data_IF_608708417711
#
_entry.id   IF_608708417711
#
_cell.length_a   1.000
_cell.length_b   1.000
_cell.length_c   1.000
_cell.angle_alpha   90.00
_cell.angle_beta   90.00
_cell.angle_gamma   90.00
#
_symmetry.space_group_name_H-M   'P 1'
#
loop_
_entity.id
_entity.type
_entity.pdbx_description
1 polymer ?
#
# COMPACT_ATOMS: atom_id res chain seq x y z
N UNK A 1 -24.74 8.28 25.16
CA UNK A 1 -25.43 7.91 27.11
C UNK A 1 -26.04 8.94 27.57
N UNK A 2 -25.62 10.22 27.82
CA UNK A 2 -26.19 11.28 28.65
C UNK A 2 -27.97 11.26 27.66
N UNK A 3 -28.21 11.55 26.24
CA UNK A 3 -29.37 12.22 25.67
C UNK A 3 -30.65 10.86 26.16
N UNK A 4 -29.33 9.06 25.74
CA UNK A 4 -30.38 8.04 26.37
C UNK A 4 -30.87 7.82 27.46
N UNK A 5 -30.22 8.44 28.56
CA UNK A 5 -30.53 8.95 29.96
C UNK A 5 -31.48 9.91 30.48
N UNK A 6 -31.93 10.95 29.06
CA UNK A 6 -32.93 12.08 29.22
C UNK A 6 -31.90 13.47 29.98
N UNK A 7 -30.48 13.19 29.37
CA UNK A 7 -30.08 14.68 30.58
C UNK A 7 -29.53 15.00 28.56
N UNK A 8 -30.03 16.44 28.67
CA UNK A 8 -29.46 16.87 27.32
C UNK A 8 -28.29 18.00 27.71
N UNK A 9 -27.17 16.81 27.22
CA UNK A 9 -25.84 17.35 26.88
C UNK A 9 -25.75 18.13 25.90
N UNK A 10 -25.75 19.39 25.57
CA UNK A 10 -25.05 19.83 24.37
C UNK A 10 -24.07 20.45 24.13
N UNK A 11 -23.28 20.63 22.90
CA UNK A 11 -22.15 20.73 22.47
C UNK A 11 -22.30 22.08 21.81
N UNK A 12 -21.30 22.89 21.64
CA UNK A 12 -21.16 24.11 21.46
C UNK A 12 -19.49 24.01 21.03
N UNK A 13 -19.36 25.29 20.14
CA UNK A 13 -18.49 25.74 19.56
C UNK A 13 -18.58 27.63 19.83
N UNK A 14 -16.94 27.87 20.30
CA UNK A 14 -16.61 29.39 20.89
C UNK A 14 -15.50 29.66 20.75
N UNK A 15 -15.26 31.20 20.89
CA UNK A 15 -13.38 31.38 20.98
C UNK A 15 -13.65 33.03 21.88
N UNK A 16 -12.90 33.19 22.13
CA UNK A 16 -12.58 34.82 23.06
C UNK A 16 -13.03 35.85 22.40
N UNK A 17 -12.40 35.70 21.03
CA UNK A 17 -12.70 36.86 19.73
C UNK A 17 -14.14 37.24 19.27
N UNK A 18 -15.08 35.94 19.58
CA UNK A 18 -16.34 36.27 19.54
C UNK A 18 -16.96 36.09 21.09
N UNK A 19 -16.50 36.75 22.10
CA UNK A 19 -16.83 36.97 23.52
C UNK A 19 -17.72 35.82 24.22
N UNK A 20 -17.62 34.17 23.25
CA UNK A 20 -18.03 33.20 23.94
C UNK A 20 -18.45 31.97 22.83
N UNK A 21 -19.85 32.19 22.81
CA UNK A 21 -20.21 31.03 21.93
C UNK A 21 -20.60 31.50 19.99
N UNK A 22 -20.60 30.68 19.46
CA UNK A 22 -20.62 30.76 18.30
C UNK A 22 -21.96 29.93 17.88
N UNK A 23 -21.56 28.18 18.14
CA UNK A 23 -22.71 27.61 18.06
C UNK A 23 -23.20 27.24 18.80
N UNK A 24 -23.96 26.15 18.70
CA UNK A 24 -24.83 25.43 19.77
C UNK A 24 -25.58 24.32 19.42
N UNK A 25 -25.50 23.46 19.74
CA UNK A 25 -26.47 22.41 19.42
C UNK A 25 -27.57 22.22 19.74
N UNK A 26 -29.22 22.55 19.08
CA UNK A 26 -30.40 22.77 19.40
C UNK A 26 -30.55 21.51 20.03
N UNK A 27 -32.17 21.41 21.13
CA UNK A 27 -32.73 20.69 21.92
C UNK A 27 -33.11 19.73 21.24
N UNK A 28 -33.74 20.05 19.92
CA UNK A 28 -34.85 19.21 19.41
C UNK A 28 -33.60 19.03 18.37
N UNK A 29 -32.91 18.85 17.92
CA UNK A 29 -32.07 18.53 16.63
C UNK A 29 -30.27 18.26 17.29
N UNK A 30 -30.61 17.00 17.96
CA UNK A 30 -29.31 16.86 18.52
C UNK A 30 -28.43 16.30 17.03
N UNK A 31 -27.45 16.35 16.81
CA UNK A 31 -26.68 15.68 15.69
C UNK A 31 -25.43 15.29 16.19
N UNK A 32 -24.96 13.81 16.43
CA UNK A 32 -23.21 13.47 17.16
C UNK A 32 -22.36 13.85 16.61
N UNK A 33 -21.28 14.27 17.35
CA UNK A 33 -20.47 15.31 16.99
C UNK A 33 -20.26 16.34 16.71
N UNK A 34 -21.71 16.73 15.72
CA UNK A 34 -22.00 18.07 15.84
C UNK A 34 -21.59 19.26 17.12
N UNK A 35 -21.14 20.62 17.04
CA UNK A 35 -21.06 21.42 17.37
C UNK A 35 -22.33 22.62 17.46
N UNK A 36 -23.22 21.72 16.59
CA UNK A 36 -24.75 22.53 16.15
C UNK A 36 -24.76 23.82 15.40
N UNK A 37 -25.27 24.65 15.67
CA UNK A 37 -26.21 25.65 14.52
C UNK A 37 -25.57 27.01 15.23
N UNK A 38 -25.46 28.13 14.20
CA UNK A 38 -25.10 29.30 14.50
C UNK A 38 -26.01 29.77 15.69
N UNK A 39 -25.42 30.68 16.50
CA UNK A 39 -25.97 31.80 17.19
C UNK A 39 -26.61 32.71 16.98
N UNK A 40 -28.18 33.08 17.43
CA UNK A 40 -28.53 34.17 16.88
C UNK A 40 -27.72 35.40 16.81
N UNK A 41 -27.42 36.04 15.69
CA UNK A 41 -26.29 37.15 14.92
C UNK A 41 -25.50 36.75 14.45
N UNK A 42 -24.94 35.88 14.70
CA UNK A 42 -23.62 34.97 14.23
C UNK A 42 -24.02 34.64 12.60
N UNK A 43 -22.92 35.20 11.73
CA UNK A 43 -23.10 34.72 10.43
C UNK A 43 -21.84 33.63 10.01
N UNK A 44 -21.84 32.18 9.74
CA UNK A 44 -20.90 31.68 9.58
C UNK A 44 -20.66 31.10 7.69
N UNK A 45 -19.55 30.86 7.26
CA UNK A 45 -18.79 30.80 6.24
C UNK A 45 -18.36 29.54 6.19
N UNK A 46 -17.82 28.54 5.25
CA UNK A 46 -16.25 28.24 5.27
C UNK A 46 -15.37 28.85 3.76
N UNK A 47 -14.33 28.72 4.32
CA UNK A 47 -13.57 28.88 2.97
C UNK A 47 -13.27 28.06 1.98
N UNK A 48 -12.41 28.32 1.12
CA UNK A 48 -12.35 27.45 0.14
C UNK A 48 -11.15 26.13 0.60
N UNK A 49 -10.53 26.37 1.54
CA UNK A 49 -9.87 25.36 2.52
C UNK A 49 -10.56 25.06 3.60
N UNK A 50 -11.62 25.08 4.11
CA UNK A 50 -12.41 24.97 4.61
C UNK A 50 -12.73 25.37 6.45
N UNK A 51 -11.57 26.64 6.83
CA UNK A 51 -11.69 27.82 7.49
C UNK A 51 -12.57 28.04 7.57
N UNK A 52 -13.49 27.83 9.59
CA UNK A 52 -14.54 28.59 9.46
C UNK A 52 -14.59 30.02 9.58
N UNK A 53 -15.22 30.71 9.10
CA UNK A 53 -15.02 32.39 8.88
C UNK A 53 -16.26 32.90 9.77
N UNK A 54 -15.99 33.68 10.37
CA UNK A 54 -17.01 34.25 11.19
C UNK A 54 -17.70 35.52 11.24
N UNK A 55 -18.83 36.25 11.31
CA UNK A 55 -18.69 37.76 11.30
C UNK A 55 -20.57 38.18 12.46
N UNK A 56 -20.28 38.63 12.57
CA UNK A 56 -21.06 39.17 13.76
C UNK A 56 -21.30 40.19 14.87
N UNK A 57 -22.39 41.12 15.52
CA UNK A 57 -22.11 41.81 16.35
C UNK A 57 -21.16 41.91 17.83
N UNK A 58 -21.34 40.66 18.12
CA UNK A 58 -20.27 39.73 18.91
C UNK A 58 -18.91 39.02 19.00
N UNK A 59 -18.53 39.87 17.20
CA UNK A 59 -17.24 39.52 16.89
C UNK A 59 -15.84 40.52 16.90
N UNK A 60 -14.67 40.55 18.12
CA UNK A 60 -13.69 41.74 17.63
C UNK A 60 -13.33 41.58 16.90
N UNK A 61 -13.05 43.28 16.86
CA UNK A 61 -12.67 43.60 15.36
C UNK A 61 -10.74 44.02 15.41
N UNK A 62 -10.92 44.12 16.77
CA UNK A 62 -9.13 44.37 17.30
C UNK A 62 -8.66 43.80 18.35
N UNK A 63 -7.28 43.46 18.89
CA UNK A 63 -7.01 43.35 20.15
C UNK A 63 -6.33 44.18 20.60
N UNK A 64 -6.88 44.48 21.85
CA UNK A 64 -5.97 44.96 22.84
C UNK A 64 -4.42 45.33 22.40
N UNK A 65 -4.64 46.89 22.30
CA UNK A 65 -3.10 47.40 22.44
C UNK A 65 -2.58 46.99 20.66
N UNK A 66 -2.85 47.03 19.80
CA UNK A 66 -3.00 47.16 18.39
C UNK A 66 -3.91 48.77 17.81
N UNK A 67 -3.18 49.59 17.59
CA UNK A 67 -3.50 51.04 17.59
C UNK A 67 -4.19 51.03 15.78
N UNK A 68 -3.76 49.75 14.76
CA UNK A 68 -4.27 49.99 13.69
C UNK A 68 -4.21 48.83 12.83
N UNK A 69 -4.38 47.57 13.46
CA UNK A 69 -5.26 46.30 13.03
C UNK A 69 -6.40 46.03 13.51
N UNK A 70 -6.85 46.04 11.67
CA UNK A 70 -8.30 44.98 11.88
C UNK A 70 -8.31 43.32 12.30
N UNK A 71 -8.88 42.80 12.66
CA UNK A 71 -8.80 41.35 12.91
C UNK A 71 -9.55 40.44 11.76
N UNK A 72 -10.16 41.17 10.98
CA UNK A 72 -11.16 40.75 9.78
C UNK A 72 -10.70 41.28 8.79
N UNK A 73 -10.80 39.97 7.58
CA UNK A 73 -10.87 40.18 6.47
C UNK A 73 -11.76 40.36 5.49
N UNK A 74 -11.81 41.41 4.67
CA UNK A 74 -13.49 41.31 4.15
C UNK A 74 -14.52 41.20 5.00
N UNK A 75 -14.31 42.33 6.06
CA UNK A 75 -15.08 41.68 7.05
C UNK A 75 -15.51 40.74 7.96
N UNK A 76 -14.75 39.08 7.49
CA UNK A 76 -14.87 38.29 8.42
C UNK A 76 -13.52 37.90 9.15
N UNK A 77 -13.88 37.16 9.81
CA UNK A 77 -12.89 36.76 11.69
C UNK A 77 -12.46 35.26 10.87
N UNK A 78 -11.17 35.32 10.56
CA UNK A 78 -10.45 33.75 10.12
C UNK A 78 -10.46 32.83 11.63
N UNK A 79 -11.24 32.23 12.03
CA UNK A 79 -11.32 31.48 13.32
C UNK A 79 -9.60 30.23 13.15
N UNK A 80 -9.02 29.83 12.59
CA UNK A 80 -8.02 29.46 12.45
C UNK A 80 -8.77 27.80 12.53
N UNK A 81 -9.65 27.24 12.38
CA UNK A 81 -10.26 26.01 12.38
C UNK A 81 -10.76 25.50 11.69
N UNK A 82 -10.83 24.32 10.96
CA UNK A 82 -11.07 23.55 10.07
C UNK A 82 -12.81 23.14 10.46
N UNK A 83 -13.45 23.53 9.49
CA UNK A 83 -14.69 22.41 9.40
C UNK A 83 -15.56 21.83 8.15
N UNK A 84 -16.72 20.87 8.42
CA UNK A 84 -17.14 20.55 7.37
C UNK A 84 -18.60 21.06 8.35
N UNK A 85 -19.44 21.33 6.80
CA UNK A 85 -21.22 21.89 7.05
C UNK A 85 -21.79 20.48 6.51
N UNK A 86 -22.70 19.95 7.66
CA UNK A 86 -23.88 18.45 6.93
C UNK A 86 -25.16 18.87 7.68
N UNK A 87 -26.26 19.33 6.70
CA UNK A 87 -27.61 19.33 7.27
C UNK A 87 -27.83 20.61 8.31
N UNK A 88 -26.86 21.67 8.01
CA UNK A 88 -27.00 22.81 8.55
C UNK A 88 -25.99 22.92 9.50
N UNK A 89 -25.45 21.58 10.24
CA UNK A 89 -24.61 21.30 11.73
C UNK A 89 -23.23 21.50 11.01
N UNK A 90 -22.63 21.95 11.73
CA UNK A 90 -21.43 22.26 11.53
C UNK A 90 -19.96 21.36 12.95
N UNK A 91 -19.42 20.91 12.04
CA UNK A 91 -18.83 20.12 13.02
C UNK A 91 -16.90 20.23 12.60
N UNK A 92 -16.30 20.04 13.93
CA UNK A 92 -14.89 20.63 14.21
C UNK A 92 -14.09 19.22 13.60
N UNK A 93 -13.19 19.63 12.58
CA UNK A 93 -11.91 19.15 11.77
C UNK A 93 -10.94 18.99 12.42
N UNK A 94 -10.44 20.20 12.75
CA UNK A 94 -9.00 20.14 13.59
C UNK A 94 -8.60 21.86 13.27
N UNK A 95 -7.38 22.28 14.10
CA UNK A 95 -6.99 23.92 13.85
C UNK A 95 -6.31 23.72 11.99
N UNK A 96 -6.16 24.81 11.79
CA UNK A 96 -5.42 24.66 10.40
C UNK A 96 -4.35 24.86 10.84
N UNK A 97 -3.59 25.47 11.81
CA UNK A 97 -2.47 25.55 12.42
C UNK A 97 -1.75 23.65 12.63
N UNK A 98 -2.48 23.18 13.02
CA UNK A 98 -1.87 21.44 12.77
C UNK A 98 -2.23 20.55 12.07
N UNK A 99 -2.83 20.91 11.26
CA UNK A 99 -2.68 20.04 9.85
C UNK A 99 -1.91 20.17 9.05
N UNK A 100 -1.08 18.85 8.91
CA UNK A 100 -0.32 18.34 8.32
C UNK A 100 -0.61 18.01 6.62
N UNK A 101 0.66 17.86 6.14
CA UNK A 101 0.42 16.82 4.52
C UNK A 101 1.85 16.08 4.65
N UNK A 102 1.71 14.89 4.36
CA UNK A 102 2.59 13.92 4.15
C UNK A 102 3.32 13.91 2.93
N UNK A 103 4.25 13.55 2.60
CA UNK A 103 5.27 13.65 1.44
C UNK A 103 4.46 13.85 0.19
N UNK A 104 3.56 12.93 0.21
CA UNK A 104 2.01 12.68 -0.77
C UNK A 104 1.42 13.93 -1.14
N UNK A 105 1.46 15.11 -0.61
CA UNK A 105 0.17 16.36 -0.13
C UNK A 105 -0.76 15.85 0.21
N UNK A 106 -1.20 14.69 0.82
CA UNK A 106 -2.30 14.26 1.82
C UNK A 106 -2.46 14.66 2.97
N UNK A 107 -3.99 15.54 3.04
CA UNK A 107 -3.55 15.92 4.51
C UNK A 107 -3.87 15.23 5.79
N UNK A 108 -3.44 15.65 6.62
CA UNK A 108 -3.73 14.44 8.14
C UNK A 108 -4.11 15.51 8.92
N UNK A 109 -5.32 15.16 9.60
CA UNK A 109 -5.27 16.20 11.11
C UNK A 109 -4.96 15.43 12.17
N UNK A 110 -4.10 15.35 13.17
CA UNK A 110 -3.14 15.16 14.17
C UNK A 110 -4.24 14.44 15.18
N UNK A 111 -4.68 15.39 15.11
CA UNK A 111 -5.50 15.94 16.77
C UNK A 111 -7.04 15.07 16.65
N UNK A 112 -7.29 14.61 15.60
CA UNK A 112 -8.20 13.67 15.16
C UNK A 112 -7.78 12.87 15.03
N UNK A 113 -6.51 11.94 15.34
CA UNK A 113 -5.93 10.75 14.92
C UNK A 113 -5.59 10.24 16.79
N UNK A 114 -5.16 11.08 17.18
CA UNK A 114 -4.59 11.63 19.00
C UNK A 114 -5.67 11.26 19.93
N UNK A 115 -7.33 11.68 19.51
CA UNK A 115 -8.15 11.62 20.20
C UNK A 115 -8.61 10.05 20.63
N UNK A 116 -8.23 9.62 19.14
CA UNK A 116 -8.97 8.44 19.17
C UNK A 116 -8.16 7.47 20.20
N UNK A 117 -7.04 7.85 20.57
CA UNK A 117 -5.86 7.12 21.29
C UNK A 117 -6.57 7.33 23.04
N UNK A 118 -7.09 8.23 23.09
CA UNK A 118 -6.99 8.73 24.81
C UNK A 118 -8.16 8.58 25.46
N UNK A 119 -9.56 7.63 24.86
CA UNK A 119 -9.93 6.49 25.27
C UNK A 119 -9.46 5.39 25.89
N UNK A 120 -8.32 4.76 25.70
CA UNK A 120 -7.51 3.23 26.20
C UNK A 120 -7.01 3.57 26.80
N UNK A 121 -7.15 2.28 27.97
CA UNK A 121 -6.38 2.15 29.24
C UNK A 121 -4.84 1.78 28.73
N UNK A 122 -4.41 2.77 29.70
CA UNK A 122 -2.63 2.52 29.55
C UNK A 122 -1.83 3.66 28.82
N UNK A 123 -2.85 4.77 28.11
CA UNK A 123 -2.71 5.43 27.24
C UNK A 123 -3.21 6.61 28.27
N UNK A 124 -1.69 7.71 28.26
CA UNK A 124 -2.14 8.93 28.87
C UNK A 124 -1.79 10.28 27.76
N UNK A 125 -0.62 10.20 26.68
CA UNK A 125 -0.58 10.87 25.69
C UNK A 125 -0.35 10.28 24.90
N UNK A 126 -0.70 10.21 23.67
CA UNK A 126 -0.84 10.06 22.69
C UNK A 126 -0.01 10.98 21.33
N UNK A 127 0.55 11.16 20.40
CA UNK A 127 1.46 12.56 19.81
C UNK A 127 1.81 11.71 18.40
N UNK A 128 1.16 11.94 17.13
CA UNK A 128 0.94 11.62 16.00
C UNK A 128 2.47 12.85 15.24
N UNK A 129 3.10 11.60 14.56
CA UNK A 129 4.56 11.93 13.72
C UNK A 129 4.00 11.81 12.35
N UNK A 130 4.50 12.99 11.35
CA UNK A 130 3.98 12.86 9.93
C UNK A 130 4.18 13.44 9.00
N UNK A 131 4.41 15.10 9.72
CA UNK A 131 4.47 15.81 8.76
C UNK A 131 5.56 16.22 7.60
N UNK A 132 5.29 15.71 6.31
CA UNK A 132 6.50 15.76 5.14
C UNK A 132 6.98 14.46 5.28
N UNK A 133 6.64 13.33 5.94
CA UNK A 133 7.08 12.22 6.42
C UNK A 133 6.08 11.26 5.03
N UNK A 134 6.53 9.99 4.95
CA UNK A 134 6.12 8.73 3.87
C UNK A 134 4.82 8.20 4.65
N UNK A 135 4.73 8.13 6.56
CA UNK A 135 3.94 7.62 6.77
C UNK A 135 3.96 8.08 7.93
N UNK A 136 2.73 7.74 8.84
CA UNK A 136 2.71 8.22 10.32
C UNK A 136 3.04 7.18 11.12
N UNK A 137 3.62 8.09 12.25
CA UNK A 137 4.21 7.15 13.48
C UNK A 137 3.28 8.10 14.88
N UNK A 138 3.73 7.01 15.28
CA UNK A 138 2.88 7.93 17.12
C UNK A 138 4.16 7.38 17.94
N UNK A 139 3.91 8.39 19.19
CA UNK A 139 4.56 8.62 20.34
C UNK A 139 3.53 8.11 21.68
N UNK A 140 3.82 7.21 21.92
CA UNK A 140 2.74 6.86 23.57
C UNK A 140 3.31 7.11 24.75
N UNK A 141 2.77 8.08 25.33
CA UNK A 141 3.40 7.78 27.00
C UNK A 141 2.78 7.11 27.55
N UNK A 142 2.63 5.96 28.12
CA UNK A 142 2.02 5.06 29.09
C UNK A 142 2.04 5.59 30.46
N UNK A 143 1.15 5.37 31.04
CA UNK A 143 0.49 5.30 32.90
C UNK A 143 0.96 3.94 33.06
N UNK A 144 1.81 3.87 34.05
CA UNK A 144 1.65 2.19 33.64
C UNK A 144 0.77 1.53 35.34
N UNK A 145 0.16 2.84 35.96
CA UNK A 145 -1.16 2.32 37.20
C UNK A 145 -2.62 2.40 36.64
N UNK A 146 -2.56 2.72 35.07
CA UNK A 146 -4.14 2.84 34.31
C UNK A 146 -3.76 1.52 33.34
N UNK A 147 -2.56 0.31 33.49
CA UNK A 147 -2.52 -0.59 32.78
C UNK A 147 -3.62 -1.89 32.87
N UNK A 148 -4.11 -2.91 32.15
CA UNK A 148 -5.05 -3.70 32.35
C UNK A 148 -3.79 -4.60 33.65
N UNK A 149 -4.68 -5.31 34.80
CA UNK A 149 -3.75 -6.61 35.43
C UNK A 149 -2.88 -7.44 35.08
N UNK A 150 -3.54 -7.90 33.99
CA UNK A 150 -2.68 -8.95 32.88
C UNK A 150 -1.60 -7.97 32.34
N UNK A 151 -1.82 -6.57 31.74
CA UNK A 151 -0.73 -6.34 30.74
C UNK A 151 0.45 -5.79 31.87
N UNK A 152 0.14 -4.97 32.73
CA UNK A 152 1.41 -4.07 33.79
C UNK A 152 2.06 -4.89 34.63
N UNK A 153 2.03 -5.85 34.45
CA UNK A 153 3.44 -6.95 35.23
C UNK A 153 4.10 -7.72 34.03
N UNK A 154 3.12 -7.71 32.60
CA UNK A 154 3.44 -8.27 31.40
C UNK A 154 5.39 -8.54 31.00
N UNK A 155 5.66 -8.53 30.44
CA UNK A 155 7.23 -8.55 29.90
C UNK A 155 6.93 -7.60 28.84
N UNK A 156 7.90 -6.91 28.04
CA UNK A 156 7.92 -5.71 27.65
C UNK A 156 7.57 -6.03 26.06
N UNK A 157 7.62 -7.08 25.69
CA UNK A 157 7.30 -8.00 24.60
C UNK A 157 5.63 -7.67 24.46
N UNK A 158 5.05 -8.36 25.50
CA UNK A 158 3.67 -8.47 25.90
C UNK A 158 2.70 -6.93 25.74
N UNK A 159 3.47 -6.26 26.43
CA UNK A 159 3.41 -4.47 26.95
C UNK A 159 3.01 -3.87 25.28
N UNK A 160 4.44 -4.44 24.53
CA UNK A 160 4.50 -3.88 23.21
C UNK A 160 2.78 -4.49 22.08
N UNK A 161 2.76 -5.47 22.07
CA UNK A 161 1.79 -6.48 21.40
C UNK A 161 0.63 -5.78 21.84
N UNK A 162 0.64 -5.36 23.39
CA UNK A 162 -0.95 -4.30 23.66
C UNK A 162 -1.48 -3.77 22.93
N UNK A 163 0.14 -2.16 22.80
CA UNK A 163 -0.35 -0.96 22.14
C UNK A 163 -0.08 -1.28 20.47
N UNK A 164 0.07 -2.37 20.31
CA UNK A 164 0.14 -2.68 18.74
C UNK A 164 -1.68 -3.13 18.28
N UNK A 165 -1.82 -3.77 19.56
CA UNK A 165 -3.32 -3.50 19.14
C UNK A 165 -4.33 -2.78 19.11
N UNK A 166 -3.68 -1.68 19.89
CA UNK A 166 -4.64 -0.63 19.85
C UNK A 166 -4.59 0.21 18.92
N UNK A 167 -3.38 0.20 18.29
CA UNK A 167 -2.78 1.14 17.10
C UNK A 167 -3.58 0.49 15.82
N UNK A 168 -3.88 -0.93 15.67
CA UNK A 168 -4.96 -1.90 15.15
C UNK A 168 -6.17 -1.39 14.96
N UNK A 169 -6.69 -1.31 16.22
CA UNK A 169 -8.14 -0.65 16.61
C UNK A 169 -8.10 0.60 15.93
N UNK A 170 -7.41 1.32 16.30
CA UNK A 170 -7.69 2.90 15.74
C UNK A 170 -7.34 2.61 13.80
N UNK A 171 -6.19 2.15 13.34
CA UNK A 171 -6.40 1.96 12.01
C UNK A 171 -7.30 1.27 11.22
N UNK A 172 -8.34 0.76 12.23
CA UNK A 172 -9.62 0.32 11.07
C UNK A 172 -10.34 1.24 10.75
N UNK A 173 -10.40 2.01 11.51
CA UNK A 173 -11.50 3.67 11.27
C UNK A 173 -10.67 4.46 10.46
N UNK A 174 -9.64 4.31 10.30
CA UNK A 174 -8.62 5.67 9.45
C UNK A 174 -8.62 5.22 7.84
N UNK A 175 -8.19 6.30 6.97
CA UNK A 175 -8.18 6.17 5.67
C UNK A 175 -6.74 5.54 5.65
N UNK A 176 -6.21 4.86 4.41
CA UNK A 176 -4.54 4.46 4.55
C UNK A 176 -3.20 5.09 4.83
N UNK A 177 -3.76 6.65 3.93
CA UNK A 177 -3.09 7.11 4.24
C UNK A 177 -2.61 8.34 5.94
N UNK A 178 -3.76 7.86 6.58
CA UNK A 178 -3.74 8.08 7.77
C UNK A 178 -3.03 7.44 8.93
N UNK A 179 -3.11 5.76 8.32
CA UNK A 179 -2.71 4.70 9.15
C UNK A 179 -1.52 5.04 10.18
N UNK A 180 -1.20 4.39 11.38
CA UNK A 180 -0.16 4.54 12.14
C UNK A 180 0.64 3.07 11.74
N UNK A 181 1.99 3.51 11.24
CA UNK A 181 2.58 1.67 11.03
C UNK A 181 3.35 1.34 12.13
N UNK A 182 4.34 2.66 12.89
CA UNK A 182 5.10 1.95 14.14
C UNK A 182 4.72 3.14 14.94
N UNK A 183 5.20 2.69 16.35
CA UNK A 183 4.68 3.95 17.74
C UNK A 183 5.95 3.50 18.47
N UNK A 184 6.43 4.16 19.59
CA UNK A 184 7.58 4.25 20.27
C UNK A 184 7.03 4.71 21.95
N UNK A 185 6.78 3.81 23.03
CA UNK A 185 6.33 3.87 24.03
C UNK A 185 7.57 5.19 24.82
N UNK A 186 7.05 6.03 24.96
CA UNK A 186 8.24 6.70 25.89
C UNK A 186 7.91 6.79 27.09
N UNK A 187 9.34 7.28 27.86
CA UNK A 187 9.37 7.26 29.20
C UNK A 187 8.65 8.23 30.04
N UNK A 188 8.48 9.36 29.58
CA UNK A 188 7.95 10.35 30.29
C UNK A 188 7.10 11.34 29.28
N UNK A 189 6.03 11.62 30.26
CA UNK A 189 5.03 12.53 29.77
C UNK A 189 5.57 13.67 28.87
N UNK A 190 4.85 14.42 28.66
CA UNK A 190 4.78 15.37 27.56
C UNK A 190 4.78 16.69 28.84
N UNK A 191 5.96 17.80 29.03
CA UNK A 191 6.25 18.26 30.00
C UNK A 191 5.82 19.91 29.28
N UNK A 192 4.58 20.07 30.88
CA UNK A 192 4.05 21.66 30.18
C UNK A 192 4.38 22.74 30.28
N UNK A 193 5.70 22.67 31.04
CA UNK A 193 6.20 24.13 31.05
C UNK A 193 7.07 24.88 29.25
N UNK A 194 6.85 23.82 28.42
CA UNK A 194 7.56 23.88 27.03
C UNK A 194 7.16 22.89 25.67
N UNK A 195 6.70 22.00 26.04
CA UNK A 195 6.17 20.99 25.17
C UNK A 195 4.69 21.03 24.94
N UNK A 196 3.69 21.80 25.55
CA UNK A 196 2.46 21.68 25.82
C UNK A 196 2.13 23.55 26.41
N UNK A 197 0.53 23.86 25.65
CA UNK A 197 0.44 25.31 25.80
C UNK A 197 -0.53 25.49 27.49
N UNK A 198 -0.70 26.05 27.96
CA UNK A 198 -1.59 26.69 28.83
C UNK A 198 -2.53 25.63 28.70
N UNK A 199 -4.00 25.83 27.67
CA UNK A 199 -4.98 24.88 27.21
C UNK A 199 -4.28 23.40 27.00
N UNK A 200 -3.26 22.57 27.19
CA UNK A 200 -2.93 21.22 27.09
C UNK A 200 -2.91 20.96 25.96
N UNK A 201 -2.75 21.75 24.86
CA UNK A 201 -2.26 21.29 23.19
C UNK A 201 -0.88 21.15 23.25
N UNK A 202 -0.60 20.65 22.14
CA UNK A 202 0.86 20.62 22.07
C UNK A 202 1.56 21.00 21.21
N UNK A 203 2.71 21.66 21.67
CA UNK A 203 4.05 22.23 21.09
C UNK A 203 4.72 21.68 20.26
N UNK A 204 4.09 21.14 18.69
CA UNK A 204 4.24 20.11 17.73
C UNK A 204 5.82 20.33 17.50
N UNK A 205 6.05 21.31 17.50
CA UNK A 205 7.63 21.87 16.79
C UNK A 205 8.65 21.78 18.13
N UNK A 206 8.63 21.37 19.02
CA UNK A 206 9.11 21.58 20.56
C UNK A 206 8.97 19.92 20.77
N UNK A 207 8.19 19.09 20.42
CA UNK A 207 8.31 18.07 20.91
C UNK A 207 8.78 17.31 19.96
N UNK A 208 9.02 17.36 18.67
CA UNK A 208 9.70 17.09 17.60
C UNK A 208 11.16 17.13 17.81
N UNK A 209 11.45 18.10 18.49
CA UNK A 209 13.00 18.62 18.67
C UNK A 209 13.17 17.67 20.04
N UNK A 210 12.53 17.66 21.04
CA UNK A 210 13.03 17.00 21.93
C UNK A 210 13.08 15.67 21.96
N UNK A 211 12.14 14.96 21.04
CA UNK A 211 11.69 13.26 20.92
C UNK A 211 12.57 13.12 19.65
N UNK A 212 13.65 14.11 18.69
CA UNK A 212 14.08 13.53 17.48
C UNK A 212 14.88 12.12 17.64
N UNK A 213 16.00 11.52 18.74
CA UNK A 213 16.48 10.87 18.48
C UNK A 213 15.37 9.34 18.62
N UNK A 214 14.41 9.61 19.49
CA UNK A 214 13.37 8.22 19.40
C UNK A 214 12.84 8.40 17.67
N UNK A 215 12.39 9.44 16.95
CA UNK A 215 11.83 9.58 15.88
C UNK A 215 12.02 9.58 15.00
N UNK A 216 13.41 9.80 14.87
CA UNK A 216 14.52 9.65 13.28
C UNK A 216 14.58 8.01 13.21
N UNK A 217 14.87 6.97 13.95
CA UNK A 217 15.10 5.82 13.93
C UNK A 217 13.98 4.84 12.94
N UNK A 218 12.63 5.62 13.41
CA UNK A 218 11.32 5.00 13.19
C UNK A 218 11.23 4.96 11.45
N UNK A 219 11.99 6.42 10.94
CA UNK A 219 12.07 6.80 9.49
C UNK A 219 13.29 6.33 8.70
N UNK A 220 14.19 5.70 9.57
CA UNK A 220 15.77 5.42 8.57
C UNK A 220 15.32 5.03 7.47
N UNK A 221 14.38 3.58 7.46
CA UNK A 221 14.22 2.85 6.75
C UNK A 221 12.39 2.97 6.33
N UNK A 222 12.18 2.61 5.05
CA UNK A 222 11.28 2.70 4.07
C UNK A 222 10.65 1.25 4.12
N UNK A 223 11.22 0.00 4.72
CA UNK A 223 10.74 -1.13 5.02
C UNK A 223 11.08 -1.87 6.53
N UNK A 224 10.60 -2.88 6.70
CA UNK A 224 10.76 -3.59 7.74
C UNK A 224 11.77 -4.89 7.53
N UNK A 225 12.80 -4.89 8.21
CA UNK A 225 13.05 -6.43 7.72
C UNK A 225 12.74 -7.58 9.01
N UNK A 226 12.47 -9.04 8.41
CA UNK A 226 12.28 -9.82 9.21
C UNK A 226 13.50 -11.04 9.14
N UNK A 227 14.00 -11.89 9.70
CA UNK A 227 15.05 -12.33 9.99
C UNK A 227 14.83 -13.92 10.41
N UNK A 228 15.41 -14.62 9.58
CA UNK A 228 15.47 -15.96 10.29
C UNK A 228 16.63 -17.24 9.49
N UNK A 229 17.53 -17.24 10.54
CA UNK A 229 18.81 -18.22 10.02
C UNK A 229 20.00 -17.02 9.99
N UNK A 230 20.42 -17.20 8.69
CA UNK A 230 20.95 -16.30 7.86
C UNK A 230 20.07 -15.64 6.70
N UNK A 231 18.45 -15.98 6.49
CA UNK A 231 17.94 -14.94 5.25
C UNK A 231 17.62 -13.93 5.99
N UNK A 232 17.12 -13.08 4.69
CA UNK A 232 16.31 -11.53 5.56
C UNK A 232 15.45 -11.48 4.14
N UNK A 233 14.19 -10.87 4.69
CA UNK A 233 13.20 -10.64 3.95
C UNK A 233 12.66 -8.64 4.19
N UNK A 234 13.05 -7.93 2.97
CA UNK A 234 12.61 -6.82 3.36
C UNK A 234 10.89 -6.57 2.99
N UNK A 235 10.03 -5.93 3.62
CA UNK A 235 8.21 -5.66 3.43
C UNK A 235 8.46 -4.05 3.39
N UNK A 236 8.10 -3.81 2.38
CA UNK A 236 8.17 -1.85 2.19
C UNK A 236 7.00 -1.30 3.37
N UNK A 237 7.33 -0.42 3.78
CA UNK A 237 6.24 -0.36 4.49
C UNK A 237 4.59 0.66 4.25
N UNK A 238 4.71 0.71 3.19
CA UNK A 238 3.30 1.19 2.55
C UNK A 238 2.88 -0.12 2.33
N UNK A 239 3.00 -1.52 2.32
CA UNK A 239 1.94 -2.78 2.76
C UNK A 239 1.71 -2.49 4.08
N UNK A 240 2.04 -2.30 5.06
CA UNK A 240 1.47 -2.02 6.78
C UNK A 240 0.58 -1.71 6.12
N UNK A 241 0.85 0.04 6.19
CA UNK A 241 -0.27 0.89 6.05
C UNK A 241 -1.48 0.74 5.22
N UNK A 242 -1.36 -0.30 3.94
CA UNK A 242 -2.58 -0.77 3.12
C UNK A 242 -2.80 -1.49 3.84
N UNK A 243 -2.65 -2.66 5.06
CA UNK A 243 -3.15 -3.27 5.52
C UNK A 243 -3.60 -3.03 6.93
N UNK A 244 -3.36 -1.92 7.33
CA UNK A 244 -3.23 -1.11 8.50
C UNK A 244 -2.87 -1.44 10.01
N UNK A 245 -1.63 -2.45 9.85
CA UNK A 245 -1.28 -3.22 10.98
C UNK A 245 0.53 -2.02 11.11
N UNK A 246 1.05 -2.48 12.51
CA UNK A 246 2.12 -2.16 12.70
C UNK A 246 3.82 -2.72 12.42
N UNK A 247 4.25 -2.53 12.35
CA UNK A 247 5.67 -2.99 12.52
C UNK A 247 5.59 -4.68 12.93
N UNK A 248 5.51 -3.99 14.73
CA UNK A 248 5.58 -5.56 15.39
C UNK A 248 4.26 -6.40 14.75
N UNK A 249 3.28 -6.52 14.17
CA UNK A 249 2.33 -7.48 13.72
C UNK A 249 2.86 -8.44 12.84
N UNK A 250 3.55 -7.91 12.37
CA UNK A 250 4.61 -8.93 10.91
C UNK A 250 5.53 -10.04 11.43
N UNK A 251 5.49 -10.96 11.59
CA UNK A 251 5.98 -12.23 11.93
C UNK A 251 6.65 -13.13 10.73
N UNK A 252 7.78 -13.30 10.83
CA UNK A 252 8.40 -14.44 9.71
C UNK A 252 8.88 -15.61 10.87
N UNK A 253 8.75 -16.93 10.67
CA UNK A 253 9.50 -18.14 11.84
C UNK A 253 9.88 -18.73 10.41
N UNK A 254 10.46 -18.24 9.46
CA UNK A 254 11.12 -18.94 8.79
C UNK A 254 10.64 -20.24 7.50
N UNK A 255 9.49 -20.26 7.79
CA UNK A 255 8.40 -21.10 6.88
C UNK A 255 7.12 -20.32 6.30
N UNK A 256 6.77 -19.54 6.70
CA UNK A 256 5.57 -18.43 6.52
C UNK A 256 6.00 -17.22 7.36
N UNK A 257 5.21 -15.66 6.95
CA UNK A 257 4.79 -14.82 7.04
C UNK A 257 3.40 -14.58 7.65
N UNK A 258 3.45 -14.06 8.84
CA UNK A 258 2.02 -14.04 9.57
C UNK A 258 1.77 -12.81 9.68
N UNK A 259 0.67 -12.13 9.28
CA UNK A 259 0.13 -10.59 10.40
C UNK A 259 -0.71 -10.88 11.22
N UNK A 260 -0.82 -10.26 12.45
CA UNK A 260 -1.49 -10.69 13.63
C UNK A 260 -2.59 -10.13 13.82
N UNK A 261 -3.81 -10.58 13.84
CA UNK A 261 -5.27 -10.11 13.96
C UNK A 261 -5.85 -10.12 12.62
N UNK A 262 -4.69 -10.62 11.60
CA UNK A 262 -5.23 -10.59 9.89
C UNK A 262 -5.05 -11.77 9.77
N UNK A 263 -6.16 -12.53 8.82
CA UNK A 263 -6.17 -14.15 8.49
C UNK A 263 -4.92 -13.76 7.03
N UNK A 264 -4.42 -13.24 6.97
CA UNK A 264 -3.41 -12.67 5.91
C UNK A 264 -2.16 -13.57 6.14
N UNK A 265 -1.76 -14.87 5.44
CA UNK A 265 -0.13 -15.73 5.57
C UNK A 265 0.62 -15.84 4.24
N UNK A 266 1.36 -15.93 4.20
CA UNK A 266 2.05 -16.10 3.08
C UNK A 266 3.12 -17.01 3.30
N UNK A 267 2.99 -18.29 2.82
CA UNK A 267 4.16 -19.72 2.36
C UNK A 267 5.33 -18.64 2.36
N UNK A 268 6.55 -18.48 2.82
CA UNK A 268 7.68 -17.85 2.54
C UNK A 268 8.71 -18.57 2.82
N UNK A 269 9.73 -19.57 2.64
CA UNK A 269 11.11 -20.22 2.92
C UNK A 269 12.03 -20.11 2.26
N UNK A 270 12.94 -20.67 2.50
CA UNK A 270 14.13 -20.84 1.81
C UNK A 270 14.68 -22.64 2.59
N UNK A 271 15.01 -23.27 1.16
CA UNK A 271 15.80 -24.50 1.31
C UNK A 271 17.54 -23.85 0.60
N UNK A 272 18.18 -23.81 1.55
CA UNK A 272 19.08 -24.01 0.10
C UNK A 272 18.76 -22.62 -1.08
N UNK A 273 19.47 -23.14 -1.96
CA UNK A 273 19.29 -21.93 -3.35
C UNK A 273 17.64 -21.76 -3.43
N UNK A 274 16.75 -22.83 -2.83
CA UNK A 274 15.23 -22.87 -3.25
C UNK A 274 14.58 -21.67 -2.84
N UNK A 275 13.79 -20.74 -3.07
CA UNK A 275 12.90 -20.14 -2.49
C UNK A 275 11.67 -20.54 -2.64
N UNK A 276 10.76 -20.43 -1.35
CA UNK A 276 8.88 -20.88 -1.88
C UNK A 276 8.73 -19.80 -1.62
N UNK A 277 7.63 -18.93 -2.54
CA UNK A 277 6.16 -17.88 -2.21
C UNK A 277 5.28 -18.12 -2.57
N UNK A 278 4.44 -18.27 -1.17
CA UNK A 278 3.12 -18.77 -1.70
C UNK A 278 2.84 -20.07 -2.61
N UNK A 279 2.98 -20.22 -3.67
CA UNK A 279 2.87 -21.43 -4.41
C UNK A 279 3.72 -21.31 -5.28
N UNK A 280 4.70 -20.87 -5.81
CA UNK A 280 6.04 -20.87 -6.43
C UNK A 280 7.17 -21.06 -6.00
N UNK A 281 7.99 -21.73 -6.70
CA UNK A 281 9.13 -22.11 -5.85
C UNK A 281 10.26 -21.11 -7.05
N UNK A 282 11.41 -20.72 -6.57
CA UNK A 282 12.46 -19.67 -7.37
C UNK A 282 13.67 -20.51 -6.99
N UNK A 283 14.35 -20.30 -7.92
CA UNK A 283 16.32 -20.41 -7.64
C UNK A 283 16.54 -18.90 -7.39
N UNK A 284 17.29 -18.44 -6.39
CA UNK A 284 17.70 -17.58 -5.90
C UNK A 284 19.34 -17.94 -5.64
N UNK A 285 19.88 -16.92 -6.04
CA UNK A 285 21.33 -17.30 -5.65
C UNK A 285 21.88 -16.02 -4.47
N UNK A 286 20.58 -15.18 -3.62
CA UNK A 286 20.65 -14.32 -2.57
C UNK A 286 20.05 -14.41 -1.40
N UNK A 287 20.52 -14.44 -0.18
CA UNK A 287 19.63 -14.62 1.05
C UNK A 287 19.04 -13.96 1.34
N UNK A 288 18.53 -12.75 1.07
CA UNK A 288 17.65 -11.57 1.22
C UNK A 288 16.82 -11.74 -0.03
N UNK A 289 15.67 -10.94 0.44
CA UNK A 289 14.40 -11.01 -0.74
C UNK A 289 13.73 -9.33 -0.47
N UNK A 290 13.94 -9.23 -1.48
CA UNK A 290 12.89 -7.24 -1.40
C UNK A 290 11.73 -7.54 -1.75
N UNK A 291 10.46 -7.83 -1.07
CA UNK A 291 9.26 -7.71 -1.76
C UNK A 291 8.95 -6.72 -2.67
N UNK A 292 9.30 -5.10 -2.75
CA UNK A 292 9.67 -4.31 -3.65
C UNK A 292 9.86 -4.87 -4.61
N UNK A 293 11.30 -5.32 -4.87
CA UNK A 293 11.29 -5.67 -5.94
C UNK A 293 11.00 -7.07 -6.31
N UNK A 294 10.17 -8.12 -6.03
CA UNK A 294 9.37 -8.91 -6.31
C UNK A 294 8.27 -8.50 -7.33
N UNK A 295 7.83 -7.39 -6.68
CA UNK A 295 6.64 -6.67 -7.05
C UNK A 295 6.59 -5.82 -8.27
N UNK A 296 7.64 -5.16 -8.59
CA UNK A 296 8.14 -4.84 -9.74
C UNK A 296 8.27 -5.82 -10.97
N UNK A 297 8.60 -6.76 -10.80
CA UNK A 297 8.79 -8.06 -11.87
C UNK A 297 7.44 -8.92 -11.69
N UNK A 298 6.74 -8.21 -12.55
CA UNK A 298 5.43 -9.02 -12.59
C UNK A 298 5.25 -10.19 -13.31
N UNK A 299 6.28 -10.55 -14.00
CA UNK A 299 6.89 -11.91 -14.44
C UNK A 299 7.30 -12.95 -13.65
N UNK A 300 7.35 -12.51 -12.54
CA UNK A 300 7.79 -13.85 -11.23
C UNK A 300 6.53 -14.11 -10.30
N UNK A 301 5.88 -12.93 -10.05
CA UNK A 301 4.58 -13.14 -9.23
C UNK A 301 2.89 -13.28 -9.94
N UNK A 302 3.05 -13.12 -11.23
CA UNK A 302 1.63 -13.15 -11.79
C UNK A 302 1.28 -14.43 -11.95
N UNK A 303 0.12 -15.28 -11.35
CA UNK A 303 -0.40 -16.68 -11.16
C UNK A 303 -0.84 -16.64 -9.89
N UNK A 304 0.19 -16.06 -9.45
CA UNK A 304 0.87 -16.56 -7.78
C UNK A 304 -0.26 -16.11 -6.79
N UNK A 305 -1.68 -16.56 -6.75
CA UNK A 305 -2.16 -16.35 -5.92
C UNK A 305 -2.28 -16.04 -4.35
N UNK A 306 -1.32 -16.71 -3.86
CA UNK A 306 -1.06 -16.39 -2.03
C UNK A 306 -0.44 -15.14 -1.98
N UNK A 307 1.07 -15.01 -2.96
CA UNK A 307 1.65 -13.73 -3.04
C UNK A 307 0.49 -12.75 -3.40
N UNK A 308 -0.41 -11.95 -4.30
CA UNK A 308 -1.44 -11.67 -4.60
C UNK A 308 -2.28 -11.52 -3.31
N UNK A 309 -2.80 -12.58 -3.13
CA UNK A 309 -3.70 -11.63 -2.19
C UNK A 309 -3.03 -11.18 -0.93
N UNK A 310 -1.54 -11.96 -0.67
CA UNK A 310 -0.58 -11.52 0.48
C UNK A 310 -0.51 -9.71 0.55
N UNK A 311 -0.74 -9.32 -0.78
CA UNK A 311 -0.13 -8.04 -1.22
C UNK A 311 -1.51 -7.35 -1.34
N UNK A 312 -2.19 -7.63 -1.93
CA UNK A 312 -3.77 -7.32 -1.96
C UNK A 312 -3.68 -6.70 -2.96
N UNK A 313 -4.93 -5.57 -3.65
CA UNK A 313 -5.51 -4.94 -4.57
C UNK A 313 -4.19 -3.88 -5.46
N UNK A 314 -3.52 -3.56 -4.11
CA UNK A 314 -2.51 -2.28 -4.40
C UNK A 314 -1.03 -2.79 -5.69
N UNK A 315 -0.99 -4.81 -5.51
CA UNK A 315 0.11 -5.07 -6.45
C UNK A 315 -0.11 -4.74 -7.90
N UNK A 316 -1.59 -4.86 -8.33
CA UNK A 316 -2.02 -4.52 -9.64
C UNK A 316 -2.08 -3.08 -9.93
N UNK A 317 -2.09 -2.25 -9.29
CA UNK A 317 -1.87 -0.85 -9.66
C UNK A 317 -0.60 0.03 -9.68
N UNK A 318 0.73 -1.38 -9.86
CA UNK A 318 2.07 -0.26 -10.61
C UNK A 318 1.91 -0.21 -11.71
N UNK A 319 2.78 0.67 -11.66
CA UNK A 319 3.25 0.86 -13.37
C UNK A 319 4.50 1.56 -13.82
N UNK A 320 5.19 0.97 -12.68
CA UNK A 320 6.85 0.68 -13.38
C UNK A 320 7.31 -0.58 -12.95
N UNK A 321 8.24 -1.22 -13.66
CA UNK A 321 8.48 -2.60 -13.86
C UNK A 321 9.73 -2.88 -14.16
N UNK A 322 10.59 -3.46 -13.14
CA UNK A 322 11.97 -3.53 -13.00
C UNK A 322 12.47 -5.17 -13.08
N UNK A 323 13.11 -5.45 -13.87
CA UNK A 323 13.06 -7.13 -13.65
C UNK A 323 14.39 -7.15 -12.78
N UNK A 324 13.89 -8.44 -11.62
CA UNK A 324 14.69 -9.20 -10.92
C UNK A 324 15.63 -10.04 -11.56
N UNK A 325 17.18 -9.48 -11.17
CA UNK A 325 18.39 -10.13 -12.14
C UNK A 325 18.69 -11.73 -10.44
N UNK A 326 18.22 -11.60 -9.98
CA UNK A 326 19.12 -12.98 -9.06
C UNK A 326 18.29 -13.64 -7.91
N UNK A 327 16.49 -14.08 -9.63
CA UNK A 327 15.64 -14.99 -9.60
C UNK A 327 15.25 -15.15 -10.76
N UNK A 328 14.93 -16.97 -10.71
CA UNK A 328 14.39 -17.40 -11.39
C UNK A 328 13.41 -18.15 -11.32
N UNK A 329 12.33 -18.04 -11.58
CA UNK A 329 10.71 -18.52 -11.45
C UNK A 329 10.98 -20.26 -11.81
N UNK A 330 10.99 -21.22 -11.24
CA UNK A 330 10.76 -22.74 -11.55
C UNK A 330 9.23 -22.94 -11.51
N UNK A 331 9.03 -23.00 -13.48
CA UNK A 331 7.41 -23.40 -13.50
C UNK A 331 6.49 -24.33 -12.93
N UNK A 332 5.84 -23.86 -12.55
CA UNK A 332 4.96 -24.69 -12.01
C UNK A 332 4.38 -25.94 -12.82
N UNK A 333 4.07 -27.01 -12.41
CA UNK A 333 4.04 -28.49 -12.75
C UNK A 333 2.51 -27.83 -13.66
N UNK A 334 2.39 -27.78 -14.75
CA UNK A 334 0.94 -27.63 -15.47
C UNK A 334 0.08 -28.94 -15.26
N UNK A 335 -1.16 -28.52 -14.90
CA UNK A 335 -1.87 -29.74 -14.50
C UNK A 335 -1.92 -30.33 -13.04
N UNK A 336 -0.68 -29.72 -12.05
CA UNK A 336 -0.91 -30.20 -10.60
C UNK A 336 -2.23 -29.75 -9.85
N UNK A 337 -2.65 -30.93 -9.07
CA UNK A 337 -4.08 -30.27 -8.33
C UNK A 337 -3.85 -29.37 -7.59
N UNK A 338 -3.16 -28.49 -7.35
CA UNK A 338 -2.43 -27.23 -6.50
C UNK A 338 -2.86 -26.10 -7.14
N UNK A 339 -3.63 -26.24 -8.76
CA UNK A 339 -3.86 -25.27 -9.31
C UNK A 339 -5.22 -25.00 -9.44
N UNK A 340 -6.29 -25.33 -8.67
CA UNK A 340 -8.41 -25.96 -9.07
C UNK A 340 -8.57 -24.56 -9.23
N UNK A 341 -8.55 -24.02 -10.68
CA UNK A 341 -9.09 -23.10 -11.07
C UNK A 341 -10.24 -24.02 -12.11
N UNK A 342 -11.52 -24.23 -11.03
CA UNK A 342 -12.64 -25.22 -12.00
C UNK A 342 -13.41 -24.46 -12.86
N UNK A 343 -13.08 -23.34 -12.97
CA UNK A 343 -14.15 -22.47 -13.96
C UNK A 343 -13.52 -21.97 -15.26
N UNK A 344 -13.50 -21.98 -16.17
CA UNK A 344 -13.44 -21.00 -17.72
C UNK A 344 -13.46 -19.98 -17.48
N UNK A 345 -12.66 -19.09 -17.09
CA UNK A 345 -13.09 -17.82 -17.50
C UNK A 345 -13.27 -17.33 -18.94
N UNK A 346 -14.56 -16.37 -18.79
CA UNK A 346 -14.13 -15.56 -20.47
C UNK A 346 -13.77 -14.18 -20.63
N UNK A 347 -12.68 -13.91 -21.24
CA UNK A 347 -12.41 -12.60 -21.24
C UNK A 347 -13.51 -11.59 -22.83
N UNK A 348 -13.19 -10.27 -21.64
CA UNK A 348 -13.80 -9.56 -22.74
C UNK A 348 -12.63 -8.69 -23.47
N UNK A 349 -12.93 -8.40 -25.10
CA UNK A 349 -11.93 -8.12 -26.29
C UNK A 349 -11.47 -6.81 -25.37
N UNK A 350 -11.95 -6.38 -24.56
CA UNK A 350 -10.97 -4.80 -23.79
C UNK A 350 -10.08 -5.75 -23.71
N UNK A 351 -8.96 -3.99 -23.63
CA UNK A 351 -7.08 -4.24 -23.56
C UNK A 351 -6.85 -4.87 -21.50
N UNK A 352 -6.16 -6.12 -21.69
CA UNK A 352 -6.44 -6.29 -20.59
C UNK A 352 -5.04 -5.92 -19.46
N UNK A 353 -5.37 -6.14 -17.91
CA UNK A 353 -4.63 -4.77 -17.36
C UNK A 353 -3.90 -6.31 -16.59
N UNK A 354 -3.35 -6.01 -15.39
CA UNK A 354 -2.11 -6.99 -14.65
C UNK A 354 -2.82 -7.69 -14.07
N UNK A 355 -4.46 -7.34 -13.59
CA UNK A 355 -5.37 -8.33 -12.82
C UNK A 355 -5.74 -9.49 -13.87
N UNK A 356 -6.17 -8.82 -15.30
CA UNK A 356 -6.84 -10.05 -16.11
C UNK A 356 -5.31 -10.77 -16.17
N UNK A 357 -4.08 -10.41 -16.33
CA UNK A 357 -2.85 -11.25 -16.71
C UNK A 357 -2.87 -11.91 -15.96
N UNK A 358 -2.76 -11.79 -14.45
CA UNK A 358 -2.98 -12.34 -13.13
C UNK A 358 -3.45 -13.72 -13.31
N UNK A 359 -4.95 -13.51 -13.47
CA UNK A 359 -6.09 -14.63 -13.87
C UNK A 359 -5.59 -15.69 -14.89
N UNK A 360 -5.68 -14.76 -15.84
CA UNK A 360 -4.88 -15.50 -17.49
C UNK A 360 -3.70 -16.50 -17.19
N UNK A 361 -2.67 -16.06 -16.44
CA UNK A 361 -1.46 -16.66 -15.93
C UNK A 361 -1.87 -18.35 -15.35
N UNK A 362 -2.56 -17.90 -14.04
CA UNK A 362 -3.20 -19.01 -12.98
C UNK A 362 -3.92 -19.71 -13.83
N UNK A 363 -4.98 -19.32 -15.10
CA UNK A 363 -5.73 -20.45 -16.09
C UNK A 363 -4.52 -21.84 -17.05
N UNK A 364 -3.26 -20.48 -17.17
CA UNK A 364 -2.39 -21.29 -18.00
C UNK A 364 -1.58 -22.25 -17.29
N UNK A 365 -1.51 -21.99 -15.75
CA UNK A 365 -0.84 -22.88 -14.97
C UNK A 365 -1.67 -24.46 -14.41
N UNK A 366 -3.21 -24.30 -14.70
CA UNK A 366 -4.36 -24.91 -14.11
C UNK A 366 -4.54 -26.07 -15.82
N UNK A 367 -4.05 -25.65 -16.72
CA UNK A 367 -4.13 -26.38 -17.90
C UNK A 367 -4.83 -25.70 -18.97
N UNK A 368 -5.37 -24.59 -18.66
CA UNK A 368 -6.70 -23.83 -19.83
C UNK A 368 -5.48 -23.36 -20.65
N UNK A 369 -6.42 -23.67 -21.80
CA UNK A 369 -5.34 -22.68 -23.44
C UNK A 369 -6.27 -21.29 -23.31
N UNK A 370 -7.49 -21.10 -22.62
CA UNK A 370 -8.07 -20.39 -22.67
C UNK A 370 -7.03 -18.67 -21.75
N UNK A 371 -6.44 -18.78 -21.20
CA UNK A 371 -5.39 -18.31 -20.52
C UNK A 371 -4.50 -17.42 -21.60
N UNK A 372 -4.29 -17.68 -22.93
CA UNK A 372 -3.46 -17.26 -24.24
C UNK A 372 -4.48 -15.95 -24.86
N UNK A 373 -5.71 -15.89 -23.65
CA UNK A 373 -6.54 -14.70 -25.08
C UNK A 373 -6.17 -13.71 -24.64
N UNK A 374 -5.65 -13.09 -23.34
CA UNK A 374 -5.05 -12.17 -22.65
C UNK A 374 -3.97 -11.32 -23.44
N UNK A 375 -3.07 -12.22 -23.27
CA UNK A 375 -1.54 -12.17 -24.14
C UNK A 375 -1.51 -12.37 -25.68
N UNK A 376 -2.59 -12.64 -26.08
CA UNK A 376 -2.17 -12.61 -28.13
C UNK A 376 -3.48 -11.17 -27.62
N UNK A 377 -4.22 -10.45 -27.14
CA UNK A 377 -4.62 -9.34 -27.26
C UNK A 377 -4.06 -7.88 -27.36
N UNK A 378 -2.96 -8.15 -25.50
CA UNK A 378 -2.07 -7.23 -25.82
C UNK A 378 -0.73 -7.08 -26.65
N UNK A 379 -0.17 -8.63 -27.36
CA UNK A 379 0.76 -8.46 -28.13
C UNK A 379 0.31 -7.90 -29.80
N UNK A 380 -0.86 -8.19 -29.70
CA UNK A 380 -1.84 -7.46 -30.92
C UNK A 380 -1.81 -6.02 -31.07
N UNK A 381 -2.08 -6.01 -29.83
CA UNK A 381 -2.28 -4.02 -29.37
C UNK A 381 -0.90 -3.09 -29.07
N UNK A 382 0.26 -3.80 -29.06
CA UNK A 382 1.63 -3.19 -28.91
C UNK A 382 1.23 -2.03 -27.43
N UNK A 383 0.88 -2.41 -26.15
CA UNK A 383 0.42 -1.63 -25.39
C UNK A 383 1.61 -1.56 -23.87
N UNK A 384 2.79 -1.14 -24.41
CA UNK A 384 4.12 -0.81 -23.86
C UNK A 384 4.56 -1.56 -22.87
N UNK A 385 4.93 -1.29 -21.41
CA UNK A 385 5.06 -2.01 -20.52
C UNK A 385 4.66 -3.20 -20.55
N UNK A 386 2.97 -3.88 -20.72
CA UNK A 386 2.06 -4.95 -20.52
C UNK A 386 2.45 -5.78 -21.45
N UNK A 387 2.54 -5.53 -22.28
CA UNK A 387 3.23 -6.05 -23.58
C UNK A 387 4.46 -6.69 -23.57
N UNK A 388 5.64 -6.17 -22.84
CA UNK A 388 6.71 -6.79 -22.89
C UNK A 388 6.81 -7.63 -21.48
N UNK A 389 5.57 -7.44 -20.24
CA UNK A 389 5.27 -8.73 -19.40
C UNK A 389 4.95 -9.86 -19.73
N UNK A 390 3.73 -9.23 -20.47
CA UNK A 390 3.14 -10.29 -21.78
C UNK A 390 4.12 -11.49 -22.09
N UNK A 391 5.01 -10.88 -23.44
CA UNK A 391 5.73 -11.55 -23.82
C UNK A 391 6.93 -12.11 -23.13
N UNK A 392 7.38 -11.68 -22.07
CA UNK A 392 8.49 -12.50 -20.68
C UNK A 392 7.83 -13.54 -20.30
N UNK A 393 6.24 -13.07 -20.13
CA UNK A 393 6.08 -15.04 -19.42
C UNK A 393 5.45 -15.26 -20.53
N UNK A 394 5.60 -15.15 -21.51
CA UNK A 394 5.21 -16.43 -22.74
C UNK A 394 6.39 -17.01 -22.62
N UNK A 395 7.62 -16.20 -22.95
CA UNK A 395 8.97 -16.48 -23.28
C UNK A 395 9.13 -17.63 -22.23
N UNK A 396 9.03 -17.63 -20.88
CA UNK A 396 9.16 -18.60 -19.99
C UNK A 396 8.44 -19.96 -20.09
N UNK A 397 7.42 -19.75 -20.67
CA UNK A 397 7.03 -21.51 -21.25
C UNK A 397 7.45 -22.31 -22.16
N UNK A 398 9.06 -21.48 -22.79
CA UNK A 398 9.81 -22.19 -23.61
C UNK A 398 10.22 -23.45 -23.30
N UNK A 399 10.27 -23.08 -21.89
CA UNK A 399 10.63 -24.47 -20.99
C UNK A 399 9.43 -25.90 -20.50
N UNK A 400 8.39 -25.24 -20.69
CA UNK A 400 7.13 -25.85 -20.45
C UNK A 400 7.16 -27.21 -20.95
N UNK A 401 6.71 -28.29 -20.20
CA UNK A 401 6.94 -29.80 -20.54
C UNK A 401 6.01 -29.80 -21.66
N UNK A 402 4.72 -29.86 -21.71
CA UNK A 402 3.48 -29.69 -22.41
C UNK A 402 3.68 -29.20 -23.59
N UNK A 403 3.79 -29.68 -24.95
CA UNK A 403 3.74 -29.07 -26.31
C UNK A 403 3.42 -28.39 -26.54
N UNK A 404 1.97 -28.36 -25.96
CA UNK A 404 0.43 -27.74 -26.54
C UNK A 404 0.10 -26.27 -26.26
N UNK A 405 1.00 -26.20 -24.95
CA UNK A 405 0.99 -24.64 -24.18
C UNK A 405 2.68 -24.16 -25.11
N UNK A 406 3.68 -24.80 -25.12
CA UNK A 406 4.58 -24.32 -25.99
C UNK A 406 4.37 -23.58 -27.43
N UNK A 407 3.73 -24.64 -28.13
CA UNK A 407 2.97 -24.57 -29.50
C UNK A 407 2.15 -22.93 -29.51
N UNK A 408 1.20 -23.13 -28.65
CA UNK A 408 0.45 -21.88 -28.11
C UNK A 408 1.16 -20.28 -27.71
N UNK A 409 2.39 -20.32 -26.59
CA UNK A 409 3.10 -18.72 -26.20
C UNK A 409 3.56 -18.84 -27.40
N UNK A 410 4.79 -19.82 -28.16
CA UNK A 410 5.09 -19.41 -29.88
C UNK A 410 4.15 -18.42 -30.34
N UNK A 411 2.93 -19.22 -30.73
CA UNK A 411 1.88 -18.14 -31.94
C UNK A 411 1.54 -16.89 -31.29
N UNK A 412 1.43 -17.26 -29.83
CA UNK A 412 1.06 -15.68 -29.72
C UNK A 412 1.95 -14.30 -29.78
N UNK A 413 3.27 -15.21 -29.10
CA UNK A 413 4.07 -14.24 -29.73
C UNK A 413 4.39 -13.83 -31.11
N UNK A 414 4.48 -14.75 -32.24
CA UNK A 414 4.67 -14.13 -33.70
C UNK A 414 4.78 -13.07 -33.81
N UNK A 415 3.10 -11.73 -33.35
CA UNK A 415 3.02 -10.54 -33.97
C UNK A 415 4.39 -9.62 -33.52
N UNK A 416 4.72 -10.08 -32.57
CA UNK A 416 6.04 -8.65 -31.70
C UNK A 416 7.52 -9.26 -32.44
N UNK A 417 8.01 -10.15 -33.08
CA UNK A 417 8.90 -11.17 -33.06
C UNK A 417 9.67 -10.01 -34.16
N UNK A 418 10.44 -9.05 -33.35
CA UNK A 418 11.39 -8.17 -33.97
C UNK A 418 12.68 -8.50 -33.53
N UNK A 419 13.89 -8.81 -34.33
CA UNK A 419 14.83 -8.76 -33.85
C UNK A 419 15.36 -9.66 -32.65
N UNK A 420 15.80 -9.36 -31.93
CA UNK A 420 17.19 -10.11 -30.72
C UNK A 420 16.42 -11.17 -30.26
N UNK A 421 14.79 -10.86 -30.09
CA UNK A 421 13.84 -11.61 -28.52
C UNK A 421 13.56 -12.87 -29.74
N UNK A 422 13.28 -13.12 -31.13
CA UNK A 422 13.40 -14.02 -32.00
C UNK A 422 14.42 -15.08 -31.94
N UNK A 423 15.73 -14.50 -31.93
CA UNK A 423 16.82 -15.24 -31.74
C UNK A 423 16.64 -15.92 -30.61
N UNK A 424 16.45 -15.66 -29.04
CA UNK A 424 16.36 -16.09 -28.07
C UNK A 424 15.29 -17.30 -28.05
N UNK A 425 14.19 -17.09 -28.92
CA UNK A 425 12.91 -17.93 -28.86
C UNK A 425 13.34 -19.42 -29.15
N UNK A 426 13.82 -19.12 -30.79
CA UNK A 426 14.28 -19.75 -31.75
C UNK A 426 15.66 -20.87 -30.60
N UNK A 427 16.91 -20.26 -30.19
CA UNK A 427 17.76 -20.87 -29.33
C UNK A 427 16.79 -22.20 -28.41
N UNK A 428 15.76 -21.25 -27.53
CA UNK A 428 15.34 -21.62 -26.44
C UNK A 428 14.31 -23.32 -27.41
N UNK A 429 13.48 -23.03 -28.18
CA UNK A 429 12.93 -24.04 -28.93
C UNK A 429 14.31 -24.64 -29.78
N UNK A 430 15.07 -24.62 -30.39
CA UNK A 430 15.82 -25.35 -30.76
C UNK A 430 16.94 -26.65 -30.06
N UNK A 431 16.90 -26.07 -28.51
CA UNK A 431 17.35 -26.69 -27.89
C UNK A 431 16.46 -28.33 -27.02
N UNK A 432 15.46 -27.83 -26.82
CA UNK A 432 14.40 -29.21 -26.06
C UNK A 432 13.99 -29.49 -27.13
N UNK A 433 13.29 -29.02 -28.21
CA UNK A 433 12.47 -29.14 -29.43
C UNK A 433 13.42 -30.35 -30.00
N UNK A 434 14.43 -30.29 -30.68
CA UNK A 434 15.27 -30.83 -31.02
C UNK A 434 15.54 -32.10 -30.80
N UNK A 435 16.14 -32.08 -29.43
CA UNK A 435 16.25 -33.18 -28.69
C UNK A 435 14.94 -34.55 -28.71
N UNK A 436 14.11 -33.72 -28.57
CA UNK A 436 13.10 -34.79 -28.24
C UNK A 436 12.24 -35.30 -29.80
N UNK A 437 12.59 -34.18 -30.70
CA UNK A 437 12.51 -34.53 -31.65
C UNK A 437 13.26 -35.99 -32.43
N UNK A 438 14.40 -35.94 -32.26
CA UNK A 438 15.46 -36.86 -32.65
C UNK A 438 15.20 -37.70 -31.69
N UNK A 439 14.41 -38.25 -30.62
CA UNK A 439 13.82 -39.31 -29.74
C UNK A 439 12.51 -39.93 -30.56
N UNK A 440 11.72 -39.08 -30.91
CA UNK A 440 10.53 -39.11 -31.42
C UNK A 440 10.06 -39.22 -33.02
N UNK A 441 10.70 -39.07 -33.54
CA UNK A 441 10.19 -38.77 -35.15
C UNK A 441 9.30 -37.95 -35.62
N UNK A 442 9.44 -36.97 -35.11
CA UNK A 442 8.75 -35.58 -35.90
C UNK A 442 8.53 -34.95 -37.31
N UNK A 443 7.55 -34.84 -37.34
CA UNK A 443 7.16 -33.60 -38.86
C UNK A 443 7.08 -32.23 -38.28
N UNK A 444 7.28 -31.10 -38.50
CA UNK A 444 7.02 -29.90 -38.94
C UNK A 444 6.02 -29.57 -39.35
N UNK A 445 4.88 -29.28 -38.46
CA UNK A 445 3.80 -28.22 -39.21
C UNK A 445 4.10 -27.01 -39.74
N UNK A 446 4.61 -26.98 -40.78
CA UNK A 446 5.09 -25.67 -41.38
C UNK A 446 4.06 -24.50 -41.83
N UNK A 447 2.40 -25.06 -41.64
CA UNK A 447 1.45 -24.10 -42.08
C UNK A 447 1.09 -23.50 -40.85
N UNK A 448 1.81 -23.55 -39.23
CA UNK A 448 1.28 -22.66 -38.71
C UNK A 448 2.54 -21.45 -38.76
N UNK A 449 3.26 -21.06 -39.55
CA UNK A 449 4.53 -19.79 -40.02
C UNK A 449 3.56 -19.16 -41.02
N UNK A 450 2.64 -18.34 -41.19
CA UNK A 450 2.18 -17.18 -42.22
C UNK A 450 3.18 -16.83 -43.25
N UNK A 451 3.42 -16.79 -43.98
CA UNK A 451 4.23 -17.35 -45.45
C UNK A 451 5.46 -16.10 -45.17
N UNK A 452 4.41 -14.97 -44.55
CA UNK A 452 5.31 -13.56 -44.70
C UNK A 452 6.46 -13.81 -43.46
N UNK A 453 5.96 -14.31 -42.46
CA UNK A 453 6.51 -14.57 -41.32
C UNK A 453 7.79 -15.47 -41.43
N UNK A 454 8.14 -16.29 -42.54
CA UNK A 454 8.83 -17.60 -42.76
C UNK A 454 10.28 -16.29 -43.83
N UNK A 455 9.79 -15.71 -44.84
CA UNK A 455 10.65 -15.11 -45.31
C UNK A 455 11.76 -13.92 -44.03
N UNK A 456 11.44 -13.37 -43.10
CA UNK A 456 11.94 -12.63 -42.27
C UNK A 456 12.06 -13.58 -41.23
N UNK A 457 12.07 -14.78 -40.82
CA UNK A 457 12.85 -15.55 -40.23
C UNK A 457 13.71 -16.25 -41.07
N UNK A 458 13.80 -16.47 -42.10
CA UNK A 458 14.97 -17.03 -43.37
C UNK A 458 16.01 -15.77 -43.30
N UNK A 459 15.67 -14.50 -43.83
CA UNK A 459 16.54 -13.02 -44.06
C UNK A 459 17.07 -13.17 -42.80
N UNK A 460 16.75 -12.74 -41.66
CA UNK A 460 17.79 -12.68 -40.04
C UNK A 460 18.77 -13.91 -39.62
N UNK A 461 17.77 -14.96 -39.59
CA UNK A 461 18.64 -16.42 -39.71
C UNK A 461 20.06 -16.40 -41.36
N UNK A 462 19.45 -15.38 -42.27
CA UNK A 462 20.48 -15.18 -42.98
C UNK A 462 21.88 -13.97 -42.59
N UNK A 463 21.21 -13.35 -42.43
CA UNK A 463 22.09 -12.13 -41.66
C UNK A 463 22.88 -12.57 -40.24
N UNK A 464 22.26 -13.63 -39.47
CA UNK A 464 23.09 -14.12 -37.89
C UNK A 464 24.33 -15.25 -38.80
N UNK A 465 23.75 -15.74 -39.71
CA UNK A 465 25.35 -16.71 -40.03
C UNK A 465 26.42 -16.03 -40.84
N UNK A 466 26.08 -15.02 -41.26
CA UNK A 466 27.01 -13.87 -41.57
C UNK A 466 27.71 -13.49 -40.70
N UNK A 467 27.18 -12.94 -39.35
CA UNK A 467 27.71 -12.47 -38.39
C UNK A 467 28.52 -13.37 -38.19
N UNK A 468 28.18 -14.36 -37.40
CA UNK A 468 28.72 -15.75 -36.84
C UNK A 468 30.07 -15.59 -37.63
N UNK A 469 30.02 -15.82 -38.92
CA UNK A 469 30.88 -15.70 -39.88
C UNK A 469 32.54 -14.95 -39.86
N UNK A 470 32.02 -13.68 -39.37
CA UNK A 470 32.85 -12.53 -39.60
C UNK A 470 33.29 -12.24 -38.04
N UNK A 471 33.23 -13.05 -36.80
CA UNK A 471 33.53 -13.13 -35.31
C UNK A 471 34.07 -14.22 -35.49
N UNK A 472 34.07 -15.53 -36.00
CA UNK A 472 34.98 -16.32 -36.04
C UNK A 472 36.56 -16.53 -37.37
N UNK A 473 36.83 -15.22 -37.86
CA UNK A 473 37.95 -14.82 -38.88
C UNK A 473 38.44 -13.49 -37.76
#
# INVERSE_FOLDING_TARGET
FFQVNGINLLSGYGMTEATGGITMTPTDDYQPDSVGVPLPGIQLTLADDNELLINGPYVSSTYFGERNGSTLVDGWFHTGDIFKEKHDHYYIIDRKKEIYKNSRGQTISPQKIENMFQDFDGIKSAFLVGDGLEFNTLLIYSEPDSLPMDISNASLVTIREYYSSLVQSVNSFLAPFERVINFAIIKRDFNSDDELTQKGTYKRKQILKNFHEIINPMYEKNHITLSYNNYQIYIPNWILREKGVSRTDVKWNGSKISIKNNKTRLKLSWDNSKLVIGDFTYHTMDDSLDIQDLLLSPELWLGNDAFAKFIGKSAFRLTKFEPVKFMQLDLPTMGDNTYKDKKDIQYTANLPDLSDLHKATRQLYSGHLNGFIPYNTLLESNHGDLTRIAFNILLSFRNCTDPSFRMKAMEAMMPELSGILFFELLSGIHHQYYEEKLKNGFTVNVELLKDNHFDAILSKLGQFRKNIKSITK
#
